data_IF_750853762232
#
_entry.id   IF_750853762232
#
_cell.length_a   1.000
_cell.length_b   1.000
_cell.length_c   1.000
_cell.angle_alpha   90.00
_cell.angle_beta   90.00
_cell.angle_gamma   90.00
#
_symmetry.space_group_name_H-M   'P 1'
#
loop_
_entity.id
_entity.type
_entity.pdbx_description
1 polymer ?
#
# COMPACT_ATOMS: atom_id res chain seq x y z
N UNK A 1 9.42 16.55 -1.80
CA UNK A 1 8.32 15.80 -1.95
C UNK A 1 7.72 14.58 -1.47
N UNK A 2 8.11 14.29 -0.13
CA UNK A 2 7.60 13.62 1.04
C UNK A 2 5.93 13.69 1.07
N UNK A 3 5.51 13.12 1.67
CA UNK A 3 4.10 12.75 1.77
C UNK A 3 3.17 12.96 0.48
N UNK A 4 3.15 12.33 -0.61
CA UNK A 4 2.52 12.35 -1.54
C UNK A 4 1.75 10.85 -1.56
N UNK A 5 0.82 10.58 -2.31
CA UNK A 5 0.27 9.19 -2.99
C UNK A 5 0.28 8.99 -4.12
N UNK A 6 0.65 7.50 -3.85
CA UNK A 6 0.92 6.99 -5.18
C UNK A 6 -0.32 6.30 -5.85
N UNK A 7 -0.41 6.52 -6.99
CA UNK A 7 -1.64 5.95 -7.72
C UNK A 7 -1.60 5.31 -9.33
N UNK A 8 -1.27 4.16 -9.35
CA UNK A 8 -2.02 3.56 -10.49
C UNK A 8 -3.26 3.13 -11.31
N UNK A 9 -3.48 3.56 -12.77
CA UNK A 9 -4.58 3.67 -13.64
C UNK A 9 -4.00 2.09 -14.44
N UNK A 10 -4.20 1.02 -14.30
CA UNK A 10 -4.43 -0.38 -15.56
C UNK A 10 -5.98 0.03 -16.19
N UNK A 11 -5.66 -0.10 -17.74
CA UNK A 11 -6.58 0.02 -18.78
C UNK A 11 -6.14 -0.69 -20.01
N UNK A 12 -7.26 -0.56 -20.78
CA UNK A 12 -6.93 -0.96 -22.30
C UNK A 12 -7.70 0.03 -23.11
N UNK A 13 -7.08 0.22 -24.27
CA UNK A 13 -7.55 1.03 -25.61
C UNK A 13 -7.14 0.23 -27.01
N UNK A 14 -8.57 0.75 -27.47
CA UNK A 14 -8.56 0.22 -28.95
C UNK A 14 -7.98 0.69 -29.95
N UNK A 15 -7.45 2.22 -30.11
CA UNK A 15 -7.38 3.52 -30.58
C UNK A 15 -8.38 4.62 -30.32
N UNK A 16 -9.63 3.90 -30.01
CA UNK A 16 -10.71 4.97 -29.71
C UNK A 16 -11.64 5.18 -28.62
N UNK A 17 -11.72 3.71 -28.02
CA UNK A 17 -12.30 3.82 -26.47
C UNK A 17 -11.45 3.30 -25.68
N UNK A 18 -11.29 3.53 -24.49
CA UNK A 18 -10.44 3.44 -23.11
C UNK A 18 -11.72 2.83 -22.05
N UNK A 19 -11.10 1.04 -22.03
CA UNK A 19 -11.79 0.64 -20.32
C UNK A 19 -10.44 1.01 -19.09
N UNK A 20 -10.57 1.84 -18.45
CA UNK A 20 -10.18 1.56 -17.41
C UNK A 20 -11.12 0.25 -16.38
N UNK A 21 -9.60 -0.48 -16.42
CA UNK A 21 -9.98 -1.43 -15.19
C UNK A 21 -10.24 -1.06 -13.85
N UNK A 22 -9.16 0.03 -13.48
CA UNK A 22 -9.40 0.09 -11.97
C UNK A 22 -8.32 1.30 -11.76
N UNK A 23 -8.59 2.24 -10.84
CA UNK A 23 -7.10 3.02 -10.48
C UNK A 23 -7.14 2.50 -9.30
N UNK A 24 -5.89 2.44 -9.06
CA UNK A 24 -5.65 1.92 -7.99
C UNK A 24 -4.94 2.71 -7.28
N UNK A 25 -5.03 2.73 -5.66
CA UNK A 25 -4.21 3.68 -4.50
C UNK A 25 -3.45 2.80 -4.09
N UNK A 26 -1.46 3.22 -3.83
CA UNK A 26 -0.74 2.44 -2.81
C UNK A 26 -1.47 3.22 -1.44
N UNK A 27 -0.74 2.35 -0.62
CA UNK A 27 -1.36 2.32 0.93
C UNK A 27 -0.19 3.01 1.57
N UNK A 28 1.04 2.59 1.02
CA UNK A 28 2.36 2.84 1.19
C UNK A 28 2.47 4.45 0.64
N UNK A 29 3.46 5.43 1.11
CA UNK A 29 3.99 6.61 0.54
C UNK A 29 5.02 6.55 -0.69
N UNK A 30 4.76 7.66 -1.49
CA UNK A 30 5.69 7.64 -2.37
C UNK A 30 7.13 7.80 -2.01
N UNK A 31 8.31 6.68 -3.03
CA UNK A 31 9.21 6.16 -2.36
C UNK A 31 9.51 4.67 -1.85
N UNK A 32 8.49 4.12 -1.88
CA UNK A 32 8.47 2.79 -2.17
C UNK A 32 7.95 2.21 -3.28
N UNK A 33 9.13 0.90 -3.97
CA UNK A 33 8.97 0.94 -4.90
C UNK A 33 7.52 0.02 -5.63
N UNK A 34 6.65 0.35 -6.41
CA UNK A 34 4.93 -0.36 -6.27
C UNK A 34 4.84 -1.57 -6.71
N UNK A 35 5.87 -2.36 -6.45
CA UNK A 35 5.49 -3.70 -6.74
C UNK A 35 6.02 -3.98 -4.98
N UNK A 36 6.85 -3.38 -4.40
CA UNK A 36 6.75 -3.69 -2.97
C UNK A 36 5.68 -2.73 -1.63
N UNK A 37 4.84 -2.18 -2.21
CA UNK A 37 3.69 -1.45 -2.06
C UNK A 37 2.48 -2.41 -1.84
N UNK A 38 1.78 -2.11 -0.94
CA UNK A 38 0.10 -2.57 -0.58
C UNK A 38 -0.79 -1.82 -1.21
N UNK A 39 -1.49 -2.83 -2.22
CA UNK A 39 -2.34 -1.73 -3.00
C UNK A 39 -4.21 -1.39 -2.55
N UNK A 40 -4.93 -0.74 -2.99
CA UNK A 40 -6.57 -1.05 -2.59
C UNK A 40 -7.04 -0.13 -3.61
N UNK A 41 -8.27 -1.59 -3.85
CA UNK A 41 -9.74 -0.79 -4.95
C UNK A 41 -10.50 -0.86 -3.67
N UNK A 42 -11.47 0.25 -4.03
CA UNK A 42 -11.26 1.27 -4.72
C UNK A 42 -10.59 2.24 -3.90
N UNK A 43 -9.83 2.93 -4.31
CA UNK A 43 -8.67 4.36 -3.94
C UNK A 43 -9.68 4.64 -2.67
N UNK A 44 -8.85 4.61 -1.22
CA UNK A 44 -9.47 4.85 0.34
C UNK A 44 -9.22 6.22 0.43
N UNK A 45 -8.51 6.97 0.18
CA UNK A 45 -8.03 8.27 0.88
C UNK A 45 -7.90 9.21 -0.46
N UNK A 46 -8.17 8.73 -1.66
CA UNK A 46 -8.32 9.59 -2.68
C UNK A 46 -9.63 10.42 -2.24
N UNK A 47 -9.83 11.97 -3.36
CA UNK A 47 -11.36 12.62 -3.26
C UNK A 47 -11.57 12.08 -4.36
N UNK A 48 -13.07 12.28 -4.84
CA UNK A 48 -13.84 11.71 -5.98
C UNK A 48 -13.24 13.21 -6.95
N UNK A 49 -13.06 14.37 -6.75
CA UNK A 49 -12.21 15.05 -7.51
C UNK A 49 -11.00 14.76 -8.26
N UNK A 50 -10.31 14.48 -7.37
CA UNK A 50 -8.87 13.55 -7.47
C UNK A 50 -9.02 12.19 -8.78
N UNK A 51 -10.02 11.61 -8.34
CA UNK A 51 -10.63 10.30 -9.54
C UNK A 51 -10.80 10.79 -10.80
N UNK A 52 -12.04 11.69 -10.78
CA UNK A 52 -12.28 12.34 -11.77
C UNK A 52 -10.96 12.63 -12.69
N UNK A 53 -10.30 13.60 -12.12
CA UNK A 53 -8.95 14.16 -13.00
C UNK A 53 -8.03 13.12 -13.58
N UNK A 54 -7.75 12.28 -12.88
CA UNK A 54 -7.31 11.04 -12.96
C UNK A 54 -7.93 9.96 -14.28
N UNK A 55 -9.00 10.07 -14.36
CA UNK A 55 -9.96 9.52 -15.07
C UNK A 55 -9.59 10.37 -16.83
N UNK A 56 -10.06 11.60 -16.71
CA UNK A 56 -10.14 12.61 -17.66
C UNK A 56 -8.63 11.96 -18.16
N UNK A 57 -7.49 12.34 -17.62
CA UNK A 57 -5.97 12.14 -18.21
C UNK A 57 -6.01 11.08 -18.57
N UNK A 58 -6.48 9.55 -18.03
CA UNK A 58 -5.76 8.85 -18.24
C UNK A 58 -6.65 8.73 -19.76
N UNK A 59 -7.85 8.89 -20.14
CA UNK A 59 -8.61 9.27 -21.57
C UNK A 59 -7.70 9.92 -22.59
N UNK A 60 -7.53 11.03 -22.32
CA UNK A 60 -6.53 11.99 -23.01
C UNK A 60 -5.08 11.13 -23.30
N UNK A 61 -4.81 10.56 -22.30
CA UNK A 61 -3.50 10.33 -22.67
C UNK A 61 -2.98 8.87 -23.60
N UNK A 62 -3.89 8.17 -23.34
CA UNK A 62 -4.61 6.67 -23.84
C UNK A 62 -4.67 6.64 -25.67
N UNK A 63 -5.36 7.71 -25.45
CA UNK A 63 -6.08 8.20 -27.07
C UNK A 63 -5.11 8.75 -27.73
N UNK A 64 -4.41 10.28 -27.18
CA UNK A 64 -3.07 10.97 -27.97
C UNK A 64 -2.39 10.09 -28.53
N UNK A 65 -2.00 8.79 -27.46
CA UNK A 65 -0.50 8.06 -28.19
C UNK A 65 -1.04 7.17 -28.88
N UNK A 66 -2.37 7.12 -29.35
CA UNK A 66 -2.84 5.94 -29.72
C UNK A 66 -2.85 4.66 -29.45
N UNK A 67 -2.89 4.00 -28.39
CA UNK A 67 -3.09 3.35 -27.42
C UNK A 67 -3.66 2.21 -28.16
N UNK A 68 -3.21 1.11 -28.55
CA UNK A 68 -3.96 -0.40 -28.77
C UNK A 68 -3.05 -1.57 -28.02
N UNK A 69 -4.08 -2.12 -26.93
CA UNK A 69 -3.85 -2.88 -26.43
C UNK A 69 -3.80 -2.61 -24.79
N UNK A 70 -3.31 -2.97 -23.61
CA UNK A 70 -2.97 -3.02 -22.37
C UNK A 70 -2.37 -1.80 -22.08
N UNK A 71 -2.19 -0.92 -21.08
CA UNK A 71 -1.49 0.35 -20.58
C UNK A 71 -1.26 0.25 -18.86
N UNK A 72 -0.49 0.82 -18.42
CA UNK A 72 -0.49 1.53 -17.12
C UNK A 72 0.13 2.54 -16.89
N UNK A 73 -0.56 3.50 -16.11
CA UNK A 73 -0.11 4.84 -15.86
C UNK A 73 0.14 5.28 -14.28
N UNK A 74 1.16 6.06 -14.22
CA UNK A 74 1.62 5.82 -12.80
C UNK A 74 1.23 7.56 -12.04
N UNK A 75 0.53 7.97 -10.86
CA UNK A 75 0.45 9.02 -11.47
C UNK A 75 1.12 9.24 -9.73
N UNK A 76 1.51 10.37 -9.07
CA UNK A 76 1.71 11.11 -7.84
C UNK A 76 0.35 11.91 -7.43
N UNK A 77 -0.12 12.04 -6.18
CA UNK A 77 -1.00 12.63 -5.93
C UNK A 77 -0.57 13.67 -4.35
N UNK A 78 -0.33 15.20 -4.81
CA UNK A 78 -0.38 15.89 -3.48
C UNK A 78 -1.28 17.18 -3.72
N UNK A 79 -1.55 17.23 -2.34
CA UNK A 79 -1.78 18.64 -2.17
C UNK A 79 -3.49 19.15 -3.38
N UNK A 80 -4.54 17.86 -3.20
CA UNK A 80 -5.34 17.81 -4.53
C UNK A 80 -4.93 17.80 -5.74
N UNK A 81 -3.60 17.93 -6.40
CA UNK A 81 -3.47 17.81 -7.17
C UNK A 81 -2.71 15.76 -8.02
N UNK A 82 -3.08 15.66 -9.25
CA UNK A 82 -2.21 14.51 -9.84
C UNK A 82 -1.07 15.24 -11.16
N UNK A 83 -0.11 14.10 -11.15
CA UNK A 83 0.68 14.86 -11.76
C UNK A 83 1.43 13.13 -11.81
N UNK A 84 1.68 13.11 -13.38
CA UNK A 84 2.11 12.06 -14.32
C UNK A 84 3.05 11.23 -13.78
N UNK A 85 3.32 10.97 -13.31
CA UNK A 85 4.81 9.51 -13.54
C UNK A 85 5.63 9.83 -14.45
N UNK A 86 5.02 8.22 -14.82
CA UNK A 86 5.16 7.26 -16.10
C UNK A 86 4.13 6.65 -16.90
N UNK A 87 4.38 6.44 -17.98
CA UNK A 87 3.10 5.32 -19.07
C UNK A 87 3.75 4.24 -19.46
N UNK A 88 3.36 3.44 -19.05
CA UNK A 88 3.70 1.97 -19.69
C UNK A 88 2.77 1.39 -20.85
N UNK A 89 3.08 1.60 -22.22
CA UNK A 89 2.02 1.19 -23.03
C UNK A 89 2.16 -0.90 -23.02
N UNK A 90 1.79 -1.25 -22.03
CA UNK A 90 2.06 -2.95 -21.89
C UNK A 90 1.18 -3.26 -20.92
N UNK A 91 1.02 -4.31 -20.63
CA UNK A 91 0.56 -4.84 -19.12
C UNK A 91 1.26 -4.59 -17.79
N UNK A 92 0.55 -4.50 -16.62
CA UNK A 92 1.28 -3.81 -15.70
C UNK A 92 1.23 -5.30 -14.71
N UNK A 93 2.05 -5.55 -13.30
CA UNK A 93 1.78 -6.41 -12.78
C UNK A 93 0.33 -6.89 -11.95
N UNK A 94 -0.14 -5.57 -11.25
CA UNK A 94 -1.17 -5.03 -11.25
C UNK A 94 -2.48 -6.15 -12.27
N UNK A 95 -2.42 -5.77 -13.53
CA UNK A 95 -3.43 -6.09 -14.14
C UNK A 95 -4.43 -7.80 -13.49
N UNK A 96 -3.39 -8.40 -13.24
CA UNK A 96 -4.28 -10.00 -12.98
C UNK A 96 -5.33 -9.28 -11.44
N UNK A 97 -5.06 -8.91 -10.67
CA UNK A 97 -5.10 -8.10 -9.85
C UNK A 97 -6.54 -7.33 -9.58
N UNK A 98 -6.57 -6.09 -10.61
CA UNK A 98 -7.29 -5.67 -11.16
C UNK A 98 -8.26 -6.24 -11.80
N UNK A 99 -8.20 -7.11 -12.92
CA UNK A 99 -9.05 -8.08 -13.71
C UNK A 99 -9.93 -9.18 -12.81
N UNK A 100 -9.19 -9.08 -11.88
CA UNK A 100 -9.88 -10.34 -10.44
C UNK A 100 -10.98 -9.50 -9.72
N UNK A 101 -10.61 -8.40 -9.66
CA UNK A 101 -11.64 -7.36 -8.85
C UNK A 101 -12.85 -6.99 -9.44
N UNK A 102 -12.56 -6.56 -10.89
CA UNK A 102 -13.89 -6.14 -11.49
C UNK A 102 -14.46 -7.38 -12.41
N UNK A 103 -13.93 -8.24 -12.18
CA UNK A 103 -14.63 -9.42 -12.97
C UNK A 103 -14.41 -9.37 -14.84
N UNK A 104 -13.68 -8.50 -15.10
CA UNK A 104 -13.15 -8.35 -16.00
C UNK A 104 -12.05 -8.93 -17.07
N UNK A 105 -11.99 -9.74 -17.82
CA UNK A 105 -10.45 -10.25 -18.12
C UNK A 105 -9.75 -9.12 -19.65
N UNK A 106 -9.33 -8.52 -18.54
CA UNK A 106 -8.39 -7.17 -19.05
C UNK A 106 -7.90 -7.67 -20.05
N UNK A 107 -6.69 -8.62 -20.55
CA UNK A 107 -5.73 -9.13 -20.91
C UNK A 107 -6.82 -9.97 -22.13
N UNK A 108 -7.59 -10.54 -22.13
CA UNK A 108 -8.75 -10.70 -23.53
C UNK A 108 -8.61 -9.29 -24.08
N UNK A 109 -9.37 -8.55 -23.37
CA UNK A 109 -9.57 -7.29 -23.81
C UNK A 109 -8.65 -6.63 -25.04
N UNK A 110 -7.58 -6.57 -23.96
CA UNK A 110 -6.36 -6.21 -24.90
C UNK A 110 -5.73 -6.90 -25.78
N UNK A 111 -5.95 -8.07 -25.69
CA UNK A 111 -5.38 -9.09 -26.89
C UNK A 111 -6.52 -8.28 -28.34
N UNK A 112 -8.10 -8.35 -28.33
CA UNK A 112 -9.24 -7.95 -29.18
C UNK A 112 -8.38 -6.56 -29.76
N UNK A 113 -8.03 -5.78 -28.62
CA UNK A 113 -7.57 -4.30 -29.08
C UNK A 113 -6.21 -4.46 -30.55
N UNK A 114 -5.30 -5.19 -29.39
CA UNK A 114 -4.01 -5.35 -30.46
C UNK A 114 -4.26 -6.08 -31.76
N UNK A 115 -5.81 -7.10 -31.98
CA UNK A 115 -5.97 -7.81 -33.16
C UNK A 115 -7.00 -6.38 -33.75
N UNK A 116 -7.08 -5.10 -33.83
CA UNK A 116 -8.03 -4.48 -34.39
C UNK A 116 -9.26 -4.51 -34.09
N UNK A 117 -10.05 -5.03 -33.14
CA UNK A 117 -11.39 -5.92 -32.86
C UNK A 117 -11.67 -4.45 -31.99
N UNK A 118 -12.95 -4.00 -32.19
CA UNK A 118 -13.17 -3.24 -30.90
C UNK A 118 -13.76 -3.61 -29.77
N UNK A 119 -13.51 -3.13 -28.28
CA UNK A 119 -13.43 -3.32 -27.01
C UNK A 119 -15.07 -3.04 -26.74
N UNK A 120 -15.70 -3.80 -25.80
CA UNK A 120 -16.61 -3.07 -25.13
C UNK A 120 -16.61 -1.91 -24.63
N UNK A 121 -18.01 -1.53 -24.40
CA UNK A 121 -18.27 -0.18 -23.67
C UNK A 121 -18.19 -0.55 -22.69
N UNK A 122 -17.13 -0.17 -21.63
CA UNK A 122 -17.40 -0.89 -19.81
C UNK A 122 -17.70 0.65 -18.89
N UNK A 123 -18.56 0.86 -18.34
CA UNK A 123 -18.52 1.93 -17.36
C UNK A 123 -17.24 2.20 -16.85
N UNK A 124 -16.72 3.46 -16.57
CA UNK A 124 -15.53 3.96 -16.09
C UNK A 124 -15.11 3.84 -14.70
N UNK A 125 -16.55 3.63 -14.04
CA UNK A 125 -16.94 3.62 -12.63
C UNK A 125 -16.45 2.23 -11.96
N UNK A 126 -16.98 1.17 -12.92
CA UNK A 126 -17.31 -0.26 -12.40
C UNK A 126 -16.80 -0.49 -11.08
N UNK A 127 -15.27 -0.11 -10.83
CA UNK A 127 -14.67 -0.35 -9.82
C UNK A 127 -14.71 0.17 -8.48
N UNK A 128 -15.56 1.20 -8.42
CA UNK A 128 -15.71 1.95 -7.26
C UNK A 128 -16.97 1.40 -6.97
N UNK A 129 -18.54 0.71 -7.53
CA UNK A 129 -19.36 0.29 -7.38
C UNK A 129 -19.82 -0.93 -7.07
N UNK A 130 -18.40 -1.81 -6.48
CA UNK A 130 -18.51 -3.01 -6.42
C UNK A 130 -19.00 -3.57 -4.81
N UNK A 131 -19.25 -2.63 -3.48
CA UNK A 131 -19.67 -2.92 -2.43
C UNK A 131 -18.58 -3.82 -1.44
N UNK A 132 -17.62 -3.97 -2.58
CA UNK A 132 -16.42 -4.83 -1.93
C UNK A 132 -14.77 -3.95 -1.95
N UNK A 133 -14.12 -4.39 -1.21
CA UNK A 133 -12.81 -3.61 -0.82
C UNK A 133 -11.87 -4.56 -1.47
N UNK A 134 -10.40 -4.72 -2.50
CA UNK A 134 -9.81 -5.37 -2.76
C UNK A 134 -8.17 -5.24 -2.49
N UNK A 135 -7.41 -5.79 -1.65
CA UNK A 135 -5.89 -5.28 -1.00
C UNK A 135 -5.00 -6.49 -1.44
N UNK A 136 -4.26 -5.60 -1.95
CA UNK A 136 -2.55 -6.62 -3.05
C UNK A 136 -1.65 -5.92 -1.48
N UNK A 137 -1.01 -7.06 -1.34
CA UNK A 137 -0.26 -7.00 -0.07
C UNK A 137 1.06 -7.52 -1.08
N UNK A 138 2.30 -7.43 -1.00
CA UNK A 138 3.61 -7.93 -1.41
C UNK A 138 4.06 -8.94 -0.25
N UNK A 139 4.79 -9.96 -1.01
CA UNK A 139 5.04 -11.11 -0.74
C UNK A 139 6.62 -10.94 0.03
N UNK A 140 7.35 -11.04 0.69
CA UNK A 140 9.04 -10.86 0.77
C UNK A 140 9.49 -12.53 1.17
N UNK A 141 11.06 -12.71 1.00
CA UNK A 141 11.70 -13.46 1.26
C UNK A 141 12.74 -13.69 2.30
N UNK A 142 12.98 -12.26 2.70
CA UNK A 142 13.98 -11.36 3.71
C UNK A 142 14.54 -13.08 4.34
N UNK A 143 13.77 -13.72 5.12
CA UNK A 143 14.54 -14.95 6.15
C UNK A 143 15.00 -16.10 5.13
N UNK A 144 15.18 -15.96 3.66
CA UNK A 144 15.84 -16.42 2.96
C UNK A 144 17.28 -15.75 2.37
N UNK A 145 17.43 -14.90 3.34
CA UNK A 145 18.73 -13.94 2.38
C UNK A 145 19.06 -13.40 3.73
N UNK A 146 20.32 -14.48 3.98
CA UNK A 146 20.96 -13.79 5.35
C UNK A 146 21.66 -12.50 4.82
N UNK A 147 21.99 -11.50 5.92
CA UNK A 147 22.50 -10.30 5.54
C UNK A 147 21.76 -9.56 4.87
N UNK A 148 20.41 -9.35 4.47
CA UNK A 148 19.80 -8.53 3.81
C UNK A 148 19.03 -7.12 4.99
N UNK A 149 19.04 -6.54 4.28
CA UNK A 149 18.34 -5.14 5.16
C UNK A 149 17.17 -5.07 4.49
N UNK A 150 16.44 -5.00 6.19
CA UNK A 150 15.09 -5.09 5.83
C UNK A 150 13.40 -3.92 5.71
N UNK A 151 14.35 -2.94 4.79
CA UNK A 151 14.06 -1.79 4.72
C UNK A 151 13.49 -1.93 3.46
N UNK A 152 11.97 -1.28 3.04
CA UNK A 152 11.37 -0.97 1.71
C UNK A 152 12.01 0.78 1.46
N UNK A 153 12.40 0.52 -0.10
CA UNK A 153 13.13 1.57 -0.58
C UNK A 153 12.28 2.06 -1.93
N UNK A 154 13.38 2.62 -3.27
CA UNK A 154 12.69 2.70 -4.61
C UNK A 154 13.49 1.47 -5.26
N UNK A 155 13.68 0.42 -4.77
CA UNK A 155 14.51 -0.96 -5.82
C UNK A 155 13.02 -2.15 -4.96
N UNK A 156 12.71 -2.81 -6.03
CA UNK A 156 11.26 -3.76 -5.73
C UNK A 156 12.25 -5.13 -5.24
N UNK A 157 12.22 -5.16 -4.57
CA UNK A 157 12.47 -6.64 -3.57
C UNK A 157 11.36 -7.67 -3.19
N UNK A 158 9.91 -7.62 -3.37
CA UNK A 158 9.11 -8.85 -3.32
C UNK A 158 9.32 -9.60 -4.32
N UNK A 159 8.74 -11.23 -3.90
CA UNK A 159 9.50 -12.10 -4.70
C UNK A 159 7.56 -12.87 -5.17
N UNK A 160 7.13 -12.12 -4.36
CA UNK A 160 5.17 -12.52 -5.03
C UNK A 160 4.29 -11.93 -4.06
N UNK A 161 2.99 -11.85 -4.33
CA UNK A 161 1.43 -11.16 -3.83
C UNK A 161 0.70 -11.98 -3.75
N UNK A 162 -0.38 -11.65 -2.40
CA UNK A 162 -1.85 -11.76 -2.17
C UNK A 162 -2.50 -11.20 -2.39
N UNK A 163 -3.57 -11.40 -2.80
CA UNK A 163 -4.61 -10.47 -3.16
C UNK A 163 -6.24 -11.23 -2.42
N UNK A 164 -6.72 -10.37 -1.80
CA UNK A 164 -7.69 -10.75 -0.85
C UNK A 164 -9.00 -9.79 -1.35
N UNK A 165 -10.04 -10.17 -0.96
CA UNK A 165 -11.62 -9.13 -0.86
C UNK A 165 -12.27 -9.47 0.57
N UNK A 166 -12.79 -7.75 0.63
CA UNK A 166 -13.27 -8.22 1.77
C UNK A 166 -14.62 -6.88 1.86
N UNK A 167 -15.57 -6.91 3.08
CA UNK A 167 -16.39 -6.05 2.36
C UNK A 167 -16.42 -4.45 3.46
N UNK A 168 -14.88 -4.88 3.79
CA UNK A 168 -14.47 -3.24 4.21
C UNK A 168 -13.18 -3.05 4.14
N UNK A 169 -12.24 -2.13 3.91
CA UNK A 169 -10.67 -1.80 3.97
C UNK A 169 -10.07 -2.96 4.75
N UNK A 170 -10.88 -2.66 5.71
CA UNK A 170 -10.10 -3.37 7.51
C UNK A 170 -10.28 -4.84 6.88
N UNK A 171 -11.44 -5.57 6.31
CA UNK A 171 -11.83 -6.95 6.34
C UNK A 171 -10.44 -7.42 5.31
N UNK A 172 -10.89 -6.94 3.88
CA UNK A 172 -10.22 -7.12 3.39
C UNK A 172 -8.26 -6.63 3.11
N UNK A 173 -7.51 -5.98 4.07
CA UNK A 173 -6.34 -5.66 4.71
C UNK A 173 -6.05 -6.81 5.64
N UNK A 174 -6.77 -6.76 7.00
CA UNK A 174 -6.60 -8.43 7.16
C UNK A 174 -6.11 -9.88 7.08
N UNK A 175 -7.30 -9.62 5.93
CA UNK A 175 -6.99 -11.47 5.21
C UNK A 175 -5.75 -10.94 4.39
N UNK A 176 -5.54 -10.25 3.94
CA UNK A 176 -3.86 -9.56 2.69
C UNK A 176 -3.16 -9.80 3.43
N UNK A 177 -3.00 -9.53 4.91
CA UNK A 177 -1.84 -9.69 5.83
C UNK A 177 -1.34 -11.01 5.93
N UNK A 178 -2.24 -11.63 6.40
CA UNK A 178 -2.84 -13.02 7.34
C UNK A 178 -2.26 -14.14 6.02
N UNK A 179 -3.04 -13.46 4.88
CA UNK A 179 -2.11 -14.12 3.42
C UNK A 179 -0.87 -14.31 3.13
N UNK A 180 -0.20 -13.46 3.47
CA UNK A 180 1.48 -13.19 3.52
C UNK A 180 2.28 -14.03 4.35
N UNK A 181 1.13 -14.41 5.50
CA UNK A 181 2.05 -14.51 7.16
C UNK A 181 2.69 -13.74 7.99
N UNK A 182 1.66 -12.53 7.91
CA UNK A 182 1.69 -11.94 9.13
C UNK A 182 0.81 -12.27 10.01
N UNK A 183 0.98 -12.33 11.54
CA UNK A 183 0.62 -12.49 12.43
C UNK A 183 0.06 -11.27 13.24
N UNK A 184 -1.54 -11.18 13.18
CA UNK A 184 -2.41 -9.57 13.64
C UNK A 184 -2.60 -10.02 15.26
N UNK A 185 -1.81 -10.06 16.25
CA UNK A 185 -1.77 -9.98 17.65
C UNK A 185 -3.23 -8.81 18.06
N UNK A 186 -3.68 -9.38 18.93
CA UNK A 186 -4.90 -8.40 19.68
C UNK A 186 -4.50 -7.63 20.44
N UNK A 187 -3.77 -8.28 21.53
CA UNK A 187 -3.33 -7.82 22.56
C UNK A 187 -1.45 -8.41 22.61
N UNK A 188 -0.69 -7.84 23.87
CA UNK A 188 0.64 -8.08 23.91
C UNK A 188 1.24 -7.13 24.28
N UNK A 189 2.53 -6.55 23.69
CA UNK A 189 3.85 -5.69 23.92
C UNK A 189 3.99 -5.23 22.50
N UNK A 190 3.91 -3.87 22.60
CA UNK A 190 4.29 -3.31 21.28
C UNK A 190 5.56 -2.10 21.25
N UNK A 191 6.80 -2.35 20.84
CA UNK A 191 7.95 -1.32 20.60
C UNK A 191 7.56 -0.17 19.54
N UNK A 192 7.63 1.01 20.06
CA UNK A 192 7.55 1.94 19.38
C UNK A 192 8.81 2.88 19.21
N UNK A 193 9.99 2.40 18.49
CA UNK A 193 11.02 3.88 18.13
C UNK A 193 10.66 4.35 16.80
N UNK A 194 10.83 5.84 17.25
CA UNK A 194 10.71 6.87 16.18
C UNK A 194 11.53 8.35 16.52
N UNK A 195 11.91 8.48 15.43
CA UNK A 195 12.68 9.25 14.80
C UNK A 195 12.24 10.72 15.07
N UNK A 196 12.00 12.13 14.85
CA UNK A 196 11.55 13.36 14.74
C UNK A 196 10.14 13.59 15.84
N UNK A 197 9.67 15.12 16.21
CA UNK A 197 9.10 15.06 16.98
C UNK A 197 7.56 14.71 16.00
N UNK A 198 7.42 15.34 15.46
CA UNK A 198 6.65 15.22 14.02
C UNK A 198 6.23 13.85 14.14
N UNK A 199 6.61 12.77 13.85
CA UNK A 199 6.62 11.62 13.23
C UNK A 199 6.30 10.98 14.77
N UNK A 200 6.82 11.37 16.06
CA UNK A 200 6.18 10.66 17.44
C UNK A 200 4.64 11.44 17.27
N UNK A 201 4.24 12.56 16.62
CA UNK A 201 2.86 13.23 16.95
C UNK A 201 2.19 12.29 15.63
N UNK A 202 2.18 12.34 14.66
CA UNK A 202 1.52 11.35 13.90
C UNK A 202 1.23 9.75 14.45
N UNK A 203 2.22 9.35 15.29
CA UNK A 203 2.40 7.79 15.98
C UNK A 203 1.10 8.30 17.32
N UNK A 204 1.16 8.65 17.70
CA UNK A 204 0.44 9.28 19.12
C UNK A 204 -1.00 8.64 18.67
N UNK A 205 -2.05 8.94 18.21
CA UNK A 205 -3.19 8.56 18.02
C UNK A 205 -2.95 6.85 17.75
N UNK A 206 -2.29 6.33 16.76
CA UNK A 206 -2.12 5.03 16.94
C UNK A 206 -1.78 4.23 18.01
N UNK A 207 -1.10 5.41 18.66
CA UNK A 207 -0.13 4.29 19.80
C UNK A 207 -1.13 4.23 21.13
N UNK A 208 -2.23 5.57 21.18
CA UNK A 208 -3.12 5.46 22.20
C UNK A 208 -4.22 4.40 21.60
N UNK A 209 -4.49 3.93 20.27
CA UNK A 209 -5.48 3.04 20.18
C UNK A 209 -4.94 1.40 20.84
N UNK A 210 -3.31 1.20 20.17
CA UNK A 210 -2.75 -0.10 20.91
C UNK A 210 -3.06 -0.23 22.36
N UNK A 211 -2.81 1.23 23.16
CA UNK A 211 -2.80 1.00 24.70
C UNK A 211 -4.44 0.63 24.83
N UNK A 212 -4.88 1.34 24.03
CA UNK A 212 -7.17 1.06 24.72
C UNK A 212 -7.12 -0.38 24.44
N UNK A 213 -6.01 -1.33 23.35
CA UNK A 213 -6.48 -2.65 23.04
C UNK A 213 -5.76 -3.41 24.00
N UNK A 214 -5.18 -2.85 24.76
CA UNK A 214 -4.49 -3.85 25.74
C UNK A 214 -2.97 -3.91 25.66
N UNK A 215 -2.64 -3.47 24.81
CA UNK A 215 -1.14 -3.34 24.06
C UNK A 215 -0.15 -2.68 25.48
N UNK A 216 0.81 -3.11 25.88
CA UNK A 216 1.99 -2.79 26.47
C UNK A 216 2.61 -1.69 25.62
N UNK A 217 3.31 -0.94 25.73
CA UNK A 217 4.16 0.33 24.96
C UNK A 217 5.18 0.50 25.32
N UNK A 218 6.72 -0.45 24.83
CA UNK A 218 7.90 -0.27 24.68
C UNK A 218 8.09 1.00 23.64
N UNK A 219 9.14 1.65 24.27
CA UNK A 219 9.58 3.16 23.90
C UNK A 219 11.14 3.12 23.35
N UNK A 220 12.47 3.53 22.76
CA UNK A 220 13.51 4.29 23.26
C UNK A 220 13.01 5.29 23.79
N UNK A 221 14.59 5.81 24.90
CA UNK A 221 14.28 6.57 25.74
C UNK A 221 13.68 8.28 25.53
N UNK A 222 13.91 9.08 24.52
CA UNK A 222 13.45 9.88 23.41
C UNK A 222 11.99 9.75 22.79
N UNK A 223 11.37 8.59 22.98
CA UNK A 223 10.28 8.63 22.36
C UNK A 223 9.67 7.75 23.26
N UNK A 224 9.62 7.06 24.22
CA UNK A 224 8.88 7.11 25.42
C UNK A 224 8.44 8.85 26.58
N UNK A 225 9.77 9.23 26.40
CA UNK A 225 9.39 10.82 27.15
C UNK A 225 8.51 11.38 26.43
N UNK A 226 8.16 11.11 24.99
CA UNK A 226 6.95 11.79 24.99
C UNK A 226 6.09 11.42 24.86
N UNK A 227 5.67 10.47 25.00
CA UNK A 227 4.30 9.12 24.90
C UNK A 227 4.25 9.06 25.90
N UNK A 228 4.92 9.19 27.81
CA UNK A 228 4.66 9.22 29.00
C UNK A 228 3.81 10.35 29.22
N UNK A 229 4.23 11.59 28.71
CA UNK A 229 3.56 13.04 28.90
C UNK A 229 2.20 12.63 28.55
N UNK A 230 1.81 11.83 27.64
CA UNK A 230 0.85 12.04 26.92
C UNK A 230 -0.32 10.94 26.93
N UNK A 231 0.14 9.63 27.54
CA UNK A 231 -0.17 8.26 27.33
C UNK A 231 -0.06 7.56 28.71
N UNK A 232 1.31 7.88 29.36
CA UNK A 232 1.31 7.42 30.70
C UNK A 232 1.66 5.98 30.52
N UNK A 233 2.32 5.41 31.32
CA UNK A 233 2.51 3.83 31.66
C UNK A 233 3.05 3.01 30.00
N UNK A 234 4.19 3.72 29.79
CA UNK A 234 4.90 3.64 28.51
C UNK A 234 6.25 3.10 29.18
N UNK A 235 6.99 1.86 28.96
CA UNK A 235 8.62 1.45 29.70
C UNK A 235 9.72 1.57 28.90
N UNK A 236 10.68 2.04 28.94
CA UNK A 236 11.62 2.48 28.57
C UNK A 236 12.60 1.58 27.99
N UNK A 237 13.18 0.91 26.83
CA UNK A 237 14.08 0.27 26.37
C UNK A 237 14.94 1.12 26.03
N UNK A 238 16.12 0.50 25.99
CA UNK A 238 17.59 0.69 25.24
C UNK A 238 18.01 0.12 23.95
N UNK A 239 18.52 0.50 23.13
CA UNK A 239 18.49 0.26 21.55
C UNK A 239 19.65 -0.81 21.61
N UNK A 240 19.41 -1.16 20.70
CA UNK A 240 20.38 -2.55 20.45
C UNK A 240 22.20 -2.09 20.59
N UNK A 241 22.62 -0.79 19.89
CA UNK A 241 23.81 -0.19 20.08
C UNK A 241 24.50 -0.22 21.51
N UNK A 242 23.45 -0.08 22.65
CA UNK A 242 23.93 0.02 23.79
C UNK A 242 23.61 -1.64 24.58
N UNK A 243 24.42 -2.67 24.51
CA UNK A 243 24.07 -3.65 24.95
C UNK A 243 24.36 -3.61 26.73
N UNK A 244 24.96 -3.44 27.32
CA UNK A 244 25.26 -2.96 28.68
C UNK A 244 23.81 -2.07 29.26
N UNK A 245 23.23 -1.60 28.18
CA UNK A 245 22.00 -1.01 28.98
C UNK A 245 21.15 -1.98 29.56
N UNK A 246 19.81 -2.26 30.66
CA UNK A 246 18.72 -2.99 30.64
C UNK A 246 17.52 -2.05 30.80
N UNK A 247 16.62 -2.53 30.56
CA UNK A 247 16.47 -3.68 29.51
C UNK A 247 16.32 -3.09 27.99
N UNK A 248 17.00 -4.07 26.97
CA UNK A 248 17.24 -3.65 25.90
C UNK A 248 16.57 -4.44 24.83
N UNK A 249 16.37 -3.86 23.67
CA UNK A 249 15.74 -3.98 22.52
C UNK A 249 15.61 -5.92 21.85
N UNK A 250 17.29 -6.34 22.26
CA UNK A 250 17.89 -7.10 21.51
C UNK A 250 17.15 -8.20 22.59
N UNK A 251 17.44 -8.24 23.91
CA UNK A 251 16.63 -9.43 24.58
C UNK A 251 15.42 -9.49 25.03
N UNK A 252 14.79 -8.58 24.95
CA UNK A 252 13.32 -8.57 24.84
C UNK A 252 12.77 -9.30 23.20
N UNK A 253 13.40 -9.06 22.33
CA UNK A 253 12.87 -10.13 21.14
C UNK A 253 13.76 -10.85 21.21
N UNK A 254 14.89 -11.43 22.05
CA UNK A 254 15.27 -12.82 22.11
C UNK A 254 13.80 -13.79 22.72
N UNK A 255 13.85 -12.89 24.07
CA UNK A 255 12.79 -13.12 25.07
C UNK A 255 11.52 -13.81 24.48
N UNK A 256 10.88 -12.61 23.23
CA UNK A 256 9.90 -12.95 22.82
C UNK A 256 8.93 -11.97 23.49
N UNK A 257 9.35 -11.43 24.12
CA UNK A 257 8.41 -10.32 24.72
C UNK A 257 8.11 -8.73 24.08
N UNK A 258 8.48 -9.07 22.88
CA UNK A 258 8.16 -7.73 22.22
C UNK A 258 6.71 -8.49 20.95
N UNK A 259 5.86 -8.49 20.88
CA UNK A 259 4.88 -8.81 19.58
C UNK A 259 4.36 -8.13 18.43
N UNK A 260 5.26 -6.74 19.07
CA UNK A 260 5.01 -5.85 17.62
C UNK A 260 5.77 -5.00 17.57
N UNK A 261 6.35 -4.54 16.57
CA UNK A 261 7.67 -3.76 16.25
C UNK A 261 7.18 -2.07 15.53
#
# INVERSE_FOLDING_TARGET
MLDALEVDVDGVCDGKNVVIGAIVEHIDSAGVHSGDAMMCIPPWRLSNKIIENITDSTNRIAKEFNIKGPFNLQFLVKNERAYVIELNIRASRSMPFVSKFVKVNMISLAAQAILGKNIPNIPQDMWMNTGTYGIKVPQFSFMQLEGADIVLGVEMQSTGEAACFGNSFYDALSKGLTSVGYNLPKTGSALVTIGGVENREKLLQTSALLKNLGFKIFATETTAEFFEKKLGDVTVVHKISEPERKPNIADLLYEKKLILL
#
